data_IF_084192954017
#
_entry.id   IF_084192954017
#
_cell.length_a   1.000
_cell.length_b   1.000
_cell.length_c   1.000
_cell.angle_alpha   90.00
_cell.angle_beta   90.00
_cell.angle_gamma   90.00
#
_symmetry.space_group_name_H-M   'P 1'
#
loop_
_entity.id
_entity.type
_entity.pdbx_description
1 polymer ?
#
# COMPACT_ATOMS: atom_id res chain seq x y z
N UNK A 1 7.79 -6.62 5.92
CA UNK A 1 8.53 -6.11 4.57
C UNK A 1 9.93 -6.35 5.04
N UNK A 2 10.39 -7.48 3.84
CA UNK A 2 12.09 -8.11 3.44
C UNK A 2 12.73 -6.48 3.87
N UNK A 3 13.49 -5.96 4.74
CA UNK A 3 13.72 -5.16 5.11
C UNK A 3 15.01 -4.83 3.93
N UNK A 4 15.22 -3.90 3.20
CA UNK A 4 16.18 -3.13 3.00
C UNK A 4 16.20 -2.21 3.93
N UNK A 5 17.13 -2.43 5.07
CA UNK A 5 17.14 -1.46 6.22
C UNK A 5 17.08 -0.02 6.07
N UNK A 6 16.16 0.95 6.48
CA UNK A 6 16.23 2.42 6.41
C UNK A 6 15.47 2.45 4.72
N UNK A 7 14.41 2.14 4.91
CA UNK A 7 13.10 3.11 4.91
C UNK A 7 13.27 4.25 4.98
N UNK A 8 13.97 5.13 5.57
CA UNK A 8 13.77 6.48 5.65
C UNK A 8 13.48 7.03 4.24
N UNK A 9 11.72 7.03 4.16
CA UNK A 9 10.98 8.05 2.79
C UNK A 9 11.89 9.01 3.16
N UNK A 10 12.29 9.66 2.02
CA UNK A 10 12.94 11.03 1.85
C UNK A 10 11.85 11.57 1.28
N UNK A 11 10.98 12.45 1.74
CA UNK A 11 10.46 13.44 1.23
C UNK A 11 10.77 13.94 0.23
N UNK A 12 11.04 13.29 -1.24
CA UNK A 12 10.72 13.84 -2.94
C UNK A 12 9.57 13.82 -3.34
N UNK A 13 8.74 14.42 -2.69
CA UNK A 13 8.07 15.19 -3.99
C UNK A 13 8.57 15.86 -5.37
N UNK A 14 9.36 14.97 -5.83
CA UNK A 14 9.36 15.27 -7.03
C UNK A 14 9.88 14.22 -8.09
N UNK A 15 9.17 14.30 -8.90
CA UNK A 15 9.51 13.41 -10.26
C UNK A 15 8.66 12.19 -9.88
N UNK A 16 7.32 12.27 -11.32
CA UNK A 16 6.62 11.74 -12.02
C UNK A 16 7.95 11.22 -13.23
N UNK A 17 9.44 11.66 -12.89
CA UNK A 17 10.44 11.12 -14.27
C UNK A 17 11.27 10.30 -13.89
N UNK A 18 11.26 9.01 -12.82
CA UNK A 18 11.95 7.90 -13.05
C UNK A 18 11.39 6.61 -12.96
N UNK A 19 10.91 6.22 -13.85
CA UNK A 19 9.54 5.29 -13.24
C UNK A 19 9.91 3.64 -12.45
N UNK A 20 9.29 4.19 -11.19
CA UNK A 20 9.39 3.21 -10.49
C UNK A 20 8.22 2.84 -10.29
N UNK A 21 7.54 1.58 -10.75
CA UNK A 21 6.76 0.87 -10.14
C UNK A 21 5.75 1.34 -8.94
N UNK A 22 4.77 2.17 -9.44
CA UNK A 22 3.44 1.61 -8.60
C UNK A 22 2.16 1.06 -9.29
N UNK A 23 1.91 -0.08 -9.06
CA UNK A 23 0.50 -0.88 -10.38
C UNK A 23 -0.44 0.72 -9.68
N UNK A 24 -0.83 1.73 -10.30
CA UNK A 24 -1.80 2.87 -10.33
C UNK A 24 -3.17 2.25 -10.86
N UNK A 25 -4.17 2.26 -9.69
CA UNK A 25 -5.30 1.99 -9.79
C UNK A 25 -5.40 3.04 -10.83
N UNK A 26 -6.58 3.31 -11.86
CA UNK A 26 -7.19 3.89 -12.71
C UNK A 26 -7.73 5.21 -11.85
N UNK A 27 -7.67 6.30 -12.18
CA UNK A 27 -8.11 7.24 -10.65
C UNK A 27 -9.43 7.04 -10.71
N UNK A 28 -10.58 6.81 -11.67
CA UNK A 28 -11.81 7.21 -10.95
C UNK A 28 -12.31 5.45 -10.13
N UNK A 29 -10.95 4.47 -10.65
CA UNK A 29 -11.02 3.08 -9.84
C UNK A 29 -10.58 3.72 -8.21
N UNK A 30 -9.52 3.91 -8.35
CA UNK A 30 -8.60 4.80 -7.07
C UNK A 30 -9.73 5.52 -6.33
N UNK A 31 -10.44 6.61 -7.15
CA UNK A 31 -11.10 7.67 -5.89
C UNK A 31 -12.30 6.78 -5.69
N UNK A 32 -13.03 6.22 -6.14
CA UNK A 32 -13.92 4.98 -5.36
C UNK A 32 -13.63 4.15 -4.22
N UNK A 33 -12.05 3.68 -4.66
CA UNK A 33 -12.00 2.62 -3.48
C UNK A 33 -11.57 3.18 -2.50
N UNK A 34 -10.67 4.56 -1.97
CA UNK A 34 -10.22 5.58 -1.81
C UNK A 34 -11.57 5.84 -0.74
N UNK A 35 -12.95 6.48 -1.31
CA UNK A 35 -13.95 6.69 -0.29
C UNK A 35 -14.18 5.47 0.13
N UNK A 36 -14.26 4.53 -0.27
CA UNK A 36 -14.55 3.20 0.51
C UNK A 36 -13.77 3.29 1.66
N UNK A 37 -12.79 3.26 1.65
CA UNK A 37 -11.61 3.06 2.59
C UNK A 37 -11.65 3.64 3.71
N UNK A 38 -11.61 5.20 3.33
CA UNK A 38 -12.11 6.52 4.15
C UNK A 38 -13.27 6.49 4.82
N UNK A 39 -14.30 5.91 4.25
CA UNK A 39 -15.75 5.38 5.19
C UNK A 39 -15.46 4.39 6.11
N UNK A 40 -14.83 3.75 6.42
CA UNK A 40 -14.51 2.22 7.12
C UNK A 40 -13.38 2.16 8.11
N UNK A 41 -12.45 3.42 7.66
CA UNK A 41 -11.30 3.79 8.61
C UNK A 41 -11.31 4.96 9.17
N UNK A 42 -11.02 4.52 10.58
CA UNK A 42 -11.70 5.28 12.40
C UNK A 42 -9.89 6.42 12.07
N UNK A 43 -9.20 6.27 11.30
CA UNK A 43 -8.37 7.05 11.26
C UNK A 43 -8.09 8.49 10.95
N UNK A 44 -7.33 9.34 11.54
CA UNK A 44 -7.83 10.61 11.37
C UNK A 44 -6.61 11.22 10.08
N UNK A 45 -7.91 11.20 9.36
CA UNK A 45 -7.25 11.88 8.26
C UNK A 45 -6.09 12.98 7.66
N UNK A 46 -5.25 13.12 7.48
CA UNK A 46 -4.27 13.98 6.90
C UNK A 46 -4.13 14.16 5.11
N UNK A 47 -5.03 15.63 5.49
CA UNK A 47 -5.40 15.93 3.94
C UNK A 47 -3.51 17.50 3.55
N UNK A 48 -3.12 16.69 2.74
CA UNK A 48 -2.17 17.55 2.28
C UNK A 48 -2.72 18.59 0.64
N UNK A 49 -1.96 19.57 1.01
CA UNK A 49 -2.86 20.60 0.19
C UNK A 49 -2.59 20.53 -1.15
N UNK A 50 -1.55 20.04 -1.72
CA UNK A 50 -0.86 19.58 -3.16
C UNK A 50 -0.90 17.93 -3.78
N UNK A 51 -1.56 16.91 -2.95
CA UNK A 51 -2.16 15.86 -3.44
C UNK A 51 -3.19 15.24 -3.15
N UNK A 52 -3.93 14.47 -3.69
CA UNK A 52 -4.93 13.68 -4.13
C UNK A 52 -4.42 12.31 -3.70
N UNK A 53 -3.79 11.98 -3.00
CA UNK A 53 -3.77 10.50 -2.20
C UNK A 53 -4.30 10.40 -0.71
N UNK A 54 -5.16 9.67 -0.39
CA UNK A 54 -5.79 9.15 0.90
C UNK A 54 -4.77 8.84 2.03
N UNK A 55 -4.41 9.81 2.51
CA UNK A 55 -3.29 9.64 3.95
C UNK A 55 -4.01 9.52 5.68
N UNK A 56 -3.32 8.96 6.07
CA UNK A 56 -3.94 8.77 7.80
C UNK A 56 -2.36 9.29 8.16
N UNK A 57 -2.79 10.14 9.40
CA UNK A 57 -2.25 9.85 10.68
C UNK A 57 -1.72 8.51 11.53
N UNK A 58 -0.86 8.11 11.51
CA UNK A 58 -0.56 6.83 12.56
C UNK A 58 0.50 7.00 13.59
N UNK A 59 0.43 5.99 14.37
CA UNK A 59 1.22 6.34 15.86
C UNK A 59 2.91 5.96 15.47
N UNK A 60 3.33 7.18 16.24
CA UNK A 60 5.05 6.96 15.22
C UNK A 60 5.97 5.55 16.49
N UNK A 61 4.92 5.34 17.63
CA UNK A 61 5.18 4.26 18.40
C UNK A 61 5.04 2.87 18.22
N UNK A 62 5.08 1.79 18.04
CA UNK A 62 5.12 0.43 17.97
C UNK A 62 4.27 0.40 16.55
N UNK A 63 3.60 -0.67 15.87
CA UNK A 63 3.10 -1.26 14.66
C UNK A 63 2.56 -0.10 13.72
N UNK A 64 3.13 0.45 12.82
CA UNK A 64 2.66 1.62 11.72
C UNK A 64 1.47 1.05 11.46
N UNK A 65 0.98 -0.35 11.26
CA UNK A 65 -0.37 -0.57 10.66
C UNK A 65 -1.74 -0.85 11.28
N UNK A 66 -1.05 -0.60 12.43
CA UNK A 66 -2.24 -0.68 13.67
C UNK A 66 -3.49 -0.10 13.19
N UNK A 67 -4.48 -0.56 13.16
CA UNK A 67 -5.97 0.38 12.89
C UNK A 67 -5.85 0.30 11.53
N UNK A 68 -5.33 0.12 11.21
CA UNK A 68 -5.39 -0.05 8.89
C UNK A 68 -6.01 -1.24 8.68
N UNK A 69 -7.31 -0.91 7.70
CA UNK A 69 -7.57 -2.48 7.17
C UNK A 69 -6.78 -3.00 6.17
N UNK A 70 -7.61 -4.51 5.89
CA UNK A 70 -7.22 -5.36 5.30
C UNK A 70 -7.95 -4.87 3.61
N UNK A 71 -7.47 -5.47 3.17
CA UNK A 71 -8.46 -5.31 1.33
C UNK A 71 -8.47 -7.00 0.77
N UNK A 72 -9.67 -7.20 0.30
CA UNK A 72 -9.64 -8.62 -0.61
C UNK A 72 -9.85 -8.56 -1.81
N UNK A 73 -9.28 -8.77 -2.86
CA UNK A 73 -9.60 -8.91 -4.10
C UNK A 73 -9.97 -9.97 -4.36
N UNK A 74 -11.25 -9.72 -5.07
CA UNK A 74 -11.94 -11.23 -5.24
C UNK A 74 -11.27 -11.67 -7.15
N UNK A 75 -11.29 -12.47 -7.34
CA UNK A 75 -10.45 -12.91 -8.79
C UNK A 75 -11.83 -14.21 -8.75
N UNK A 76 -11.40 -15.02 -9.69
CA UNK A 76 -11.94 -16.14 -10.42
C UNK A 76 -11.30 -17.61 -10.10
N UNK A 77 -11.81 -18.09 -8.89
CA UNK A 77 -11.72 -19.20 -8.27
C UNK A 77 -10.22 -19.22 -7.05
N UNK A 78 -10.51 -17.83 -6.78
CA UNK A 78 -9.04 -17.53 -5.45
C UNK A 78 -9.80 -15.55 -4.97
N UNK A 79 -9.55 -15.74 -3.67
CA UNK A 79 -9.61 -14.39 -3.11
C UNK A 79 -7.88 -14.19 -2.68
N UNK A 80 -7.74 -13.03 -2.76
CA UNK A 80 -6.45 -12.56 -2.19
C UNK A 80 -6.53 -11.29 -1.39
N UNK A 81 -6.63 -12.25 0.05
CA UNK A 81 -6.62 -11.18 0.71
C UNK A 81 -4.74 -10.30 1.71
N UNK A 82 -5.19 -9.01 1.31
CA UNK A 82 -3.78 -8.47 1.27
C UNK A 82 -3.90 -7.61 2.82
N UNK A 83 -2.46 -7.61 3.28
CA UNK A 83 -2.43 -7.29 4.90
C UNK A 83 -2.24 -5.59 4.62
N UNK A 84 -2.38 -4.52 5.48
CA UNK A 84 -2.12 -3.11 5.45
C UNK A 84 -0.89 -3.09 4.50
N UNK A 85 0.40 -3.74 5.15
CA UNK A 85 1.54 -3.34 4.19
C UNK A 85 1.55 -3.64 2.79
N UNK A 86 0.54 -4.05 1.88
CA UNK A 86 0.20 -4.54 0.66
C UNK A 86 -0.50 -3.41 -0.04
N UNK A 87 -0.99 -2.45 1.32
CA UNK A 87 -1.96 -0.92 0.58
C UNK A 87 -1.71 0.18 1.03
N UNK A 88 -1.02 0.43 2.14
CA UNK A 88 -0.80 1.32 2.72
C UNK A 88 1.08 1.64 2.46
N UNK A 89 1.50 2.61 2.13
CA UNK A 89 3.00 2.49 1.65
C UNK A 89 3.46 3.77 3.38
N UNK A 90 4.23 3.20 3.92
CA UNK A 90 4.39 4.20 5.18
C UNK A 90 5.23 5.13 5.18
N UNK A 91 5.16 6.20 5.60
CA UNK A 91 6.19 7.45 5.95
C UNK A 91 6.62 7.40 7.27
N UNK A 92 7.67 7.53 7.76
CA UNK A 92 8.40 7.63 9.34
C UNK A 92 8.79 8.99 9.18
N UNK A 93 8.82 9.74 10.09
CA UNK A 93 10.06 10.93 10.52
C UNK A 93 9.74 11.44 12.23
N UNK A 94 10.62 11.82 12.79
CA UNK A 94 10.76 11.78 14.20
C UNK A 94 9.52 12.51 14.41
N UNK A 95 8.77 13.58 13.52
CA UNK A 95 7.77 14.46 14.40
C UNK A 95 6.43 13.70 13.56
N UNK A 96 6.08 12.60 12.91
CA UNK A 96 5.19 12.47 12.51
C UNK A 96 5.41 10.86 11.56
N UNK A 97 4.14 10.30 11.51
CA UNK A 97 3.98 9.01 10.73
C UNK A 97 2.94 9.06 9.66
N UNK A 98 2.78 8.52 9.05
CA UNK A 98 1.68 9.10 7.81
C UNK A 98 1.76 7.64 7.04
N UNK A 99 0.44 6.91 7.04
CA UNK A 99 0.41 5.93 5.48
C UNK A 99 -0.98 6.61 4.11
N UNK A 100 -0.38 5.99 3.52
CA UNK A 100 -0.41 6.60 2.27
C UNK A 100 -1.03 5.37 1.59
N UNK A 101 -2.30 5.60 1.19
CA UNK A 101 -3.14 4.24 0.25
C UNK A 101 -2.71 4.13 -0.80
N UNK A 102 -2.05 3.28 -1.34
CA UNK A 102 -1.30 2.90 -2.50
C UNK A 102 -1.33 1.63 -3.06
N UNK A 103 -1.60 1.51 -4.02
CA UNK A 103 -1.02 0.06 -4.39
C UNK A 103 -0.32 -0.75 -4.49
N UNK A 104 0.83 -0.65 -3.44
CA UNK A 104 1.69 -1.76 -3.38
C UNK A 104 1.99 -3.17 -3.36
N UNK A 105 0.43 -3.49 -3.83
CA UNK A 105 0.17 -5.06 -3.98
C UNK A 105 1.33 -6.21 -4.12
N UNK A 106 2.24 -6.00 -5.46
CA UNK A 106 2.92 -6.50 -5.76
C UNK A 106 4.57 -6.62 -4.54
N UNK A 107 4.32 -5.23 -3.63
CA UNK A 107 5.34 -5.64 -2.81
C UNK A 107 5.02 -6.94 -1.43
N UNK A 108 6.32 -7.62 -1.30
CA UNK A 108 6.30 -8.75 -0.04
C UNK A 108 5.50 -10.27 -0.58
N UNK A 109 5.30 -10.29 -2.17
CA UNK A 109 4.42 -11.08 -2.78
C UNK A 109 5.03 -11.96 -3.37
N UNK A 110 5.38 -13.52 -3.82
CA UNK A 110 5.88 -14.07 -5.24
C UNK A 110 4.72 -13.77 -6.45
N UNK A 111 4.72 -13.14 -7.35
CA UNK A 111 4.21 -12.96 -8.34
C UNK A 111 4.58 -14.35 -9.40
N UNK A 112 3.65 -15.11 -9.57
CA UNK A 112 4.21 -16.15 -11.10
C UNK A 112 3.32 -16.30 -11.89
N UNK A 113 3.62 -16.22 -13.16
CA UNK A 113 2.95 -16.30 -14.37
C UNK A 113 3.26 -17.23 -15.20
N UNK A 114 2.01 -18.30 -14.91
CA UNK A 114 1.85 -18.93 -15.89
C UNK A 114 1.58 -19.60 -17.55
N UNK A 115 2.16 -19.00 -18.04
CA UNK A 115 1.92 -18.60 -19.50
C UNK A 115 1.44 -19.58 -20.27
N UNK A 116 1.72 -21.62 -20.04
CA UNK A 116 1.09 -21.99 -20.38
C UNK A 116 -0.20 -22.75 -20.48
N UNK A 117 -0.58 -21.91 -19.13
CA UNK A 117 -1.63 -22.34 -18.20
C UNK A 117 -2.68 -20.67 -18.17
N UNK A 118 -2.17 -19.58 -19.16
CA UNK A 118 -2.68 -18.39 -18.84
C UNK A 118 -2.99 -18.07 -17.33
N UNK A 119 -2.24 -18.57 -16.19
CA UNK A 119 -2.53 -18.35 -14.94
C UNK A 119 -1.50 -17.43 -14.65
N UNK A 120 -2.17 -16.19 -13.52
CA UNK A 120 -1.47 -15.39 -12.47
C UNK A 120 -1.71 -15.80 -11.10
N UNK A 121 -0.81 -16.15 -10.40
CA UNK A 121 -0.70 -16.44 -9.08
C UNK A 121 0.18 -15.73 -7.97
N UNK A 122 -0.62 -15.18 -6.59
CA UNK A 122 0.13 -14.53 -6.00
C UNK A 122 0.50 -15.31 -4.70
N UNK A 123 1.55 -15.56 -3.86
CA UNK A 123 2.12 -15.81 -2.29
C UNK A 123 2.53 -14.93 -1.54
N UNK A 124 2.14 -15.02 -0.30
CA UNK A 124 2.97 -14.20 0.41
C UNK A 124 4.32 -14.52 0.67
N UNK A 125 5.40 -13.41 0.33
CA UNK A 125 6.96 -13.82 1.07
C UNK A 125 7.23 -13.57 2.62
N UNK A 126 7.41 -15.25 3.03
CA UNK A 126 7.64 -15.20 4.69
C UNK A 126 9.18 -14.70 4.56
N UNK A 127 9.39 -13.40 4.78
CA UNK A 127 10.47 -12.64 5.32
C UNK A 127 11.25 -13.13 6.68
N UNK A 128 11.97 -14.67 6.71
CA UNK A 128 12.62 -14.85 7.73
C UNK A 128 13.78 -14.15 7.49
N UNK A 129 14.40 -13.72 8.61
CA UNK A 129 15.85 -12.71 9.03
C UNK A 129 16.69 -13.82 9.23
#
# INVERSE_FOLDING_TARGET
>A
MCTDGNMVGICWIYHDRLGYHADYLAKDVYDQVANAVANVTNNKHFYHPNQDYLCYNVENNGDPYKGLLEITFHSTNADLKLPPSNIFWMYRSTTASLAFFRNVFKQNMHVKYDLGKGLLSFAPIECTQ
#
